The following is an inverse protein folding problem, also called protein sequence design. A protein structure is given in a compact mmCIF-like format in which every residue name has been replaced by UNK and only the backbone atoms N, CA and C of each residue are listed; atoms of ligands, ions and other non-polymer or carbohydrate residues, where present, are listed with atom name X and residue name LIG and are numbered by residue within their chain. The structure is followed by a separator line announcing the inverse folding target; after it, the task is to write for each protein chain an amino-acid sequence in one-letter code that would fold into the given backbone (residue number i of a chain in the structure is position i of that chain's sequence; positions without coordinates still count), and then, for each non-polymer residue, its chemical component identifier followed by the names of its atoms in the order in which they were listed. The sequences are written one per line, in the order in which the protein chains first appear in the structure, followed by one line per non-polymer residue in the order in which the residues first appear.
data_IF_026384108115
#
_entry.id   IF_026384108115
#
_cell.length_a   1.000
_cell.length_b   1.000
_cell.length_c   1.000
_cell.angle_alpha   90.00
_cell.angle_beta   90.00
_cell.angle_gamma   90.00
#
_symmetry.space_group_name_H-M   'P 1'
#
loop_
_entity.id
_entity.type
_entity.pdbx_description
1 polymer ?
#
# COMPACT_ATOMS: atom_id res chain seq x y z
N UNK A 1 -7.28 1.27 4.32
CA UNK A 1 -6.09 1.79 5.38
C UNK A 1 -5.58 3.11 4.97
N UNK A 2 -5.66 4.10 5.98
CA UNK A 2 -4.81 5.44 6.05
C UNK A 2 -3.62 5.73 6.33
N UNK A 3 -2.48 6.30 5.90
CA UNK A 3 -1.41 6.58 6.68
C UNK A 3 -0.85 8.08 6.07
N UNK A 4 -0.79 8.52 7.02
CA UNK A 4 0.25 9.89 6.82
C UNK A 4 1.78 9.53 7.09
N UNK A 5 2.40 10.35 6.50
CA UNK A 5 4.25 10.25 6.51
C UNK A 5 4.81 11.52 6.67
N UNK A 6 5.10 11.82 8.03
CA UNK A 6 5.96 13.39 8.22
C UNK A 6 7.35 13.20 7.59
N UNK A 7 8.26 12.25 7.42
CA UNK A 7 9.23 11.99 7.05
C UNK A 7 9.14 12.42 5.78
N UNK A 8 8.09 12.45 4.73
CA UNK A 8 8.29 12.96 3.20
C UNK A 8 6.87 13.58 3.20
N UNK A 9 6.02 14.08 4.34
CA UNK A 9 5.26 15.04 4.05
C UNK A 9 4.11 14.36 2.68
N UNK A 10 3.64 13.30 2.98
CA UNK A 10 2.46 12.35 2.34
C UNK A 10 1.17 11.72 3.21
N UNK A 11 -0.04 12.12 2.21
CA UNK A 11 -0.80 11.19 2.82
C UNK A 11 -1.15 10.02 1.57
N UNK A 12 -1.66 8.86 1.96
CA UNK A 12 -1.77 7.53 1.32
C UNK A 12 -2.79 6.58 1.77
N UNK A 13 -4.05 6.30 0.47
CA UNK A 13 -4.69 5.69 0.77
C UNK A 13 -4.15 4.27 0.56
N UNK A 14 -4.38 3.52 0.84
CA UNK A 14 -4.44 1.62 0.75
C UNK A 14 -5.69 1.48 0.58
N UNK A 15 -6.15 0.42 -0.24
CA UNK A 15 -6.86 -0.20 -0.82
C UNK A 15 -6.79 -1.94 -1.16
N UNK A 16 -7.57 -2.60 -1.13
CA UNK A 16 -7.71 -4.10 -1.48
C UNK A 16 -8.67 -4.65 -2.34
N UNK A 17 -8.71 -5.88 -3.11
CA UNK A 17 -9.52 -6.63 -3.50
C UNK A 17 -10.64 -7.02 -2.49
N UNK A 18 -11.34 -7.70 -3.19
CA UNK A 18 -12.50 -8.44 -2.02
C UNK A 18 -11.69 -9.83 -0.76
N UNK A 19 -10.85 -10.20 -1.69
CA UNK A 19 -9.83 -11.44 -0.82
C UNK A 19 -9.21 -10.66 -0.04
N UNK A 20 -8.47 -9.64 0.02
CA UNK A 20 -7.54 -8.80 0.99
C UNK A 20 -8.61 -7.93 1.96
N UNK A 21 -9.44 -7.32 1.54
CA UNK A 21 -10.57 -6.90 2.68
C UNK A 21 -11.29 -7.81 3.36
N UNK A 22 -11.45 -9.20 2.92
CA UNK A 22 -12.16 -9.93 3.68
C UNK A 22 -10.89 -10.92 4.58
N UNK A 23 -9.66 -10.77 4.32
CA UNK A 23 -8.80 -11.11 4.91
C UNK A 23 -8.71 -10.48 5.53
N UNK A 24 -8.17 -9.28 6.12
CA UNK A 24 -8.17 -8.17 6.73
C UNK A 24 -9.37 -7.77 7.93
N UNK A 25 -10.32 -7.94 7.60
CA UNK A 25 -11.26 -7.56 8.16
C UNK A 25 -11.46 -9.17 9.32
N UNK A 26 -11.30 -10.14 8.99
CA UNK A 26 -11.32 -11.58 9.46
C UNK A 26 -9.81 -11.76 10.57
N UNK A 27 -8.45 -10.67 10.14
CA UNK A 27 -7.74 -10.92 11.02
C UNK A 27 -6.40 -11.84 10.39
N UNK A 28 -6.63 -12.46 9.31
CA UNK A 28 -6.34 -13.45 8.57
C UNK A 28 -5.00 -12.92 7.21
N UNK A 29 -4.20 -11.59 8.16
CA UNK A 29 -3.28 -11.37 6.94
C UNK A 29 -1.79 -11.87 7.04
N UNK A 30 -1.42 -12.79 7.80
CA UNK A 30 -0.18 -13.08 8.41
C UNK A 30 -0.11 -14.52 7.78
N UNK A 31 0.06 -15.02 6.92
CA UNK A 31 0.26 -14.58 5.37
C UNK A 31 -1.42 -14.13 4.58
N UNK A 32 -1.03 -13.23 3.96
CA UNK A 32 -2.25 -12.46 3.35
C UNK A 32 -2.54 -13.68 1.78
N UNK A 33 -3.69 -14.04 1.74
CA UNK A 33 -4.08 -15.18 0.85
C UNK A 33 -3.78 -15.14 -0.29
N UNK A 34 -3.43 -15.76 -1.32
CA UNK A 34 -3.11 -15.63 -2.64
C UNK A 34 -4.39 -15.38 -3.28
N UNK A 35 -4.35 -14.53 -4.35
CA UNK A 35 -4.78 -13.70 -5.20
C UNK A 35 -5.84 -12.41 -4.48
N UNK A 36 -5.40 -11.90 -3.46
CA UNK A 36 -4.91 -10.53 -2.52
C UNK A 36 -4.59 -9.91 -3.52
N UNK A 37 -5.04 -8.36 -3.44
CA UNK A 37 -4.32 -7.67 -4.15
C UNK A 37 -4.24 -6.27 -3.31
N UNK A 38 -3.31 -5.06 -3.58
CA UNK A 38 -3.51 -4.19 -2.68
C UNK A 38 -2.96 -3.09 -3.48
N UNK A 39 -3.57 -1.96 -3.57
CA UNK A 39 -3.67 -0.95 -4.05
C UNK A 39 -2.71 0.45 -3.38
N UNK A 40 -1.97 1.36 -3.18
CA UNK A 40 -2.09 2.03 -2.69
C UNK A 40 -1.39 3.30 -3.33
N UNK A 41 -2.44 4.80 -3.59
CA UNK A 41 -1.52 5.73 -3.84
C UNK A 41 -1.81 7.08 -2.75
N UNK A 42 -0.58 7.78 -3.20
CA UNK A 42 0.43 8.52 -2.10
C UNK A 42 0.13 9.84 -2.68
N UNK A 43 -0.12 11.22 -2.45
CA UNK A 43 -0.11 12.51 -2.54
C UNK A 43 0.54 13.17 -1.33
N UNK A 44 1.22 14.24 -2.20
CA UNK A 44 1.68 15.09 -1.24
C UNK A 44 0.57 15.67 -0.11
N UNK A 45 0.91 16.04 1.02
CA UNK A 45 -0.14 16.97 2.16
C UNK A 45 -0.11 18.11 2.04
N UNK A 46 -0.79 18.78 1.86
CA UNK A 46 -1.24 20.35 2.03
C UNK A 46 -2.34 20.38 3.15
N UNK A 47 -2.89 21.89 4.02
CA UNK A 47 -3.49 21.85 4.81
C UNK A 47 -4.55 22.75 4.04
N UNK A 48 -6.19 22.05 4.49
CA UNK A 48 -7.05 22.73 3.81
C UNK A 48 -7.33 24.06 4.18
N UNK A 49 -7.66 24.74 2.99
CA UNK A 49 -8.00 26.22 3.12
C UNK A 49 -9.04 26.48 4.04
N UNK A 50 -9.62 25.60 4.27
CA UNK A 50 -11.24 25.69 5.02
C UNK A 50 -10.94 25.42 6.77
N UNK A 51 -9.89 24.89 7.02
CA UNK A 51 -9.32 24.43 8.32
C UNK A 51 -8.39 23.89 8.13
N UNK A 52 -7.16 24.93 8.80
CA UNK A 52 -5.58 24.51 8.14
C UNK A 52 -4.72 23.01 8.96
N UNK A 53 -5.43 23.02 10.01
CA UNK A 53 -5.08 21.83 10.86
C UNK A 53 -5.25 20.07 10.16
N UNK A 54 -6.32 20.30 8.85
CA UNK A 54 -6.96 19.44 8.72
C UNK A 54 -5.91 19.03 7.21
N UNK A 55 -5.08 17.88 7.23
CA UNK A 55 -4.18 17.72 5.99
C UNK A 55 -4.84 16.54 4.85
N UNK A 56 -5.02 17.09 4.18
CA UNK A 56 -5.54 16.50 2.62
C UNK A 56 -4.42 16.49 1.58
N UNK A 57 -5.04 15.35 0.41
CA UNK A 57 -4.13 15.47 -0.21
C UNK A 57 -4.06 16.50 -1.79
N UNK A 58 -2.74 16.55 -2.41
CA UNK A 58 -2.25 17.66 -2.96
C UNK A 58 -2.09 16.82 -4.20
N UNK A 59 -0.66 17.21 -4.50
CA UNK A 59 0.05 16.57 -5.59
C UNK A 59 -0.29 14.89 -5.41
N UNK A 60 -0.19 14.13 -6.55
CA UNK A 60 -0.09 12.50 -6.94
C UNK A 60 1.29 12.31 -6.73
N UNK A 61 1.77 11.91 -5.79
CA UNK A 61 3.50 10.93 -6.09
C UNK A 61 3.54 10.07 -7.05
N UNK A 62 2.78 9.07 -6.40
CA UNK A 62 2.67 7.70 -7.16
C UNK A 62 1.38 6.78 -7.00
N UNK A 63 1.42 5.93 -7.94
CA UNK A 63 0.05 4.48 -7.29
C UNK A 63 1.30 3.52 -7.42
N UNK A 64 0.81 2.33 -6.67
CA UNK A 64 1.53 1.41 -6.39
C UNK A 64 0.82 0.15 -5.85
N UNK A 65 1.19 -1.25 -6.55
CA UNK A 65 0.07 -2.28 -6.33
C UNK A 65 0.87 -3.47 -5.58
N UNK A 66 0.59 -4.12 -4.73
CA UNK A 66 1.09 -5.65 -4.72
C UNK A 66 -0.01 -6.66 -5.09
N UNK A 67 0.81 -7.58 -5.62
CA UNK A 67 0.18 -8.65 -6.06
C UNK A 67 0.40 -10.40 -5.26
N UNK A 68 -0.48 -11.19 -4.21
CA UNK A 68 0.13 -12.29 -3.67
C UNK A 68 -0.41 -13.31 -4.90
N UNK A 69 0.39 -14.14 -4.86
CA UNK A 69 1.03 -15.01 -5.67
C UNK A 69 1.81 -15.83 -5.55
N UNK A 70 1.66 -17.00 -4.58
CA UNK A 70 2.91 -17.49 -3.66
C UNK A 70 4.03 -18.34 -4.49
N UNK A 71 3.20 -18.57 -5.72
CA UNK A 71 3.94 -19.72 -6.49
C UNK A 71 4.45 -18.45 -7.53
N UNK A 72 3.92 -17.65 -8.07
CA UNK A 72 4.15 -16.89 -9.19
C UNK A 72 5.37 -15.78 -9.25
N UNK A 73 5.28 -15.44 -7.81
CA UNK A 73 6.05 -14.53 -7.47
C UNK A 73 7.46 -14.97 -6.19
N UNK A 74 7.23 -16.32 -6.13
CA UNK A 74 8.31 -17.11 -5.10
C UNK A 74 9.52 -16.50 -4.68
N UNK A 75 10.22 -16.13 -5.96
CA UNK A 75 11.86 -15.20 -5.91
C UNK A 75 11.07 -13.73 -5.20
N UNK A 76 10.22 -13.03 -4.79
CA UNK A 76 9.74 -11.94 -4.20
C UNK A 76 9.11 -12.14 -3.27
N UNK A 77 9.33 -13.38 -2.24
CA UNK A 77 8.35 -13.22 -0.89
C UNK A 77 6.95 -13.25 -1.44
N UNK A 78 6.40 -14.32 -2.51
CA UNK A 78 5.29 -14.14 -2.73
C UNK A 78 4.47 -13.52 -3.18
N UNK A 79 4.58 -11.95 -3.59
CA UNK A 79 4.78 -11.03 -4.12
C UNK A 79 5.10 -10.34 -5.00
N UNK A 80 4.39 -10.12 -6.14
CA UNK A 80 4.49 -9.47 -6.97
C UNK A 80 4.51 -7.89 -7.32
N UNK A 81 5.23 -6.63 -7.63
CA UNK A 81 5.25 -5.39 -7.40
C UNK A 81 5.05 -4.39 -8.10
N UNK A 82 4.65 -3.24 -8.43
CA UNK A 82 3.74 -2.49 -8.67
C UNK A 82 4.12 -1.09 -9.01
N UNK A 83 4.60 0.24 -9.53
CA UNK A 83 4.94 1.21 -9.08
C UNK A 83 4.70 2.10 -10.56
N UNK A 84 3.62 3.40 -10.26
CA UNK A 84 3.56 4.09 -11.28
C UNK A 84 4.23 5.50 -11.01
N UNK A 85 4.45 6.74 -11.31
CA UNK A 85 5.25 7.95 -11.05
C UNK A 85 3.68 8.87 -11.89
N UNK A 86 3.78 10.08 -10.57
CA UNK A 86 3.30 11.06 -10.85
C UNK A 86 2.00 10.97 -12.12
N UNK A 87 1.36 12.34 -12.47
CA UNK A 87 0.18 12.14 -12.90
C UNK A 87 0.30 11.53 -14.30
N UNK A 88 1.52 11.20 -15.20
CA UNK A 88 1.22 10.49 -16.68
C UNK A 88 1.75 9.28 -16.12
N UNK A 89 1.68 8.68 -15.08
CA UNK A 89 1.66 7.17 -14.35
C UNK A 89 2.84 6.59 -15.17
N UNK A 90 3.85 7.25 -15.23
CA UNK A 90 5.29 6.51 -15.94
C UNK A 90 5.62 5.50 -14.79
N UNK A 91 5.51 3.66 -15.62
CA UNK A 91 6.29 2.95 -14.63
C UNK A 91 7.39 3.09 -14.27
N UNK A 92 7.88 2.45 -12.95
CA UNK A 92 8.88 2.88 -12.21
C UNK A 92 9.81 1.41 -12.57
N UNK A 93 10.85 1.69 -13.33
CA UNK A 93 11.45 0.25 -13.91
C UNK A 93 12.70 0.12 -13.16
N UNK A 94 12.61 -0.37 -12.13
CA UNK A 94 13.56 -0.58 -11.16
C UNK A 94 14.01 -1.69 -10.22
N UNK A 95 13.34 -2.72 -10.90
CA UNK A 95 13.01 -4.23 -10.32
C UNK A 95 12.14 -4.22 -9.20
N UNK A 96 11.79 -5.38 -8.44
CA UNK A 96 11.24 -5.54 -7.60
C UNK A 96 12.08 -5.41 -5.73
N UNK A 97 13.35 -5.57 -6.03
CA UNK A 97 14.18 -5.26 -5.05
C UNK A 97 14.47 -4.11 -4.28
N UNK A 98 14.22 -2.86 -5.28
CA UNK A 98 13.89 -1.78 -4.21
C UNK A 98 12.69 -1.40 -3.68
N UNK A 99 11.44 -2.52 -4.07
CA UNK A 99 10.05 -2.78 -3.37
C UNK A 99 10.61 -3.28 -2.03
N UNK A 100 10.99 -4.96 -2.66
CA UNK A 100 11.10 -5.84 -1.07
C UNK A 100 12.35 -5.31 0.04
N UNK A 101 13.58 -5.14 -0.30
CA UNK A 101 14.16 -4.33 0.65
C UNK A 101 14.11 -3.22 1.95
N UNK A 102 12.80 -1.99 1.31
CA UNK A 102 11.92 -1.51 1.51
C UNK A 102 11.26 -2.21 2.67
N UNK A 103 10.72 -3.16 2.19
CA UNK A 103 9.50 -4.18 3.01
C UNK A 103 10.27 -5.05 3.89
N UNK A 104 11.43 -4.63 4.23
CA UNK A 104 12.06 -5.93 4.94
C UNK A 104 12.00 -5.77 6.72
N UNK A 105 11.31 -4.47 6.85
CA UNK A 105 11.30 -4.07 8.42
C UNK A 105 9.55 -5.11 8.71
N UNK A 106 9.05 -5.26 7.92
CA UNK A 106 7.82 -6.04 8.09
C UNK A 106 7.46 -7.40 7.38
N UNK A 107 9.14 -8.19 7.04
CA UNK A 107 9.03 -9.53 6.31
C UNK A 107 8.39 -10.20 7.62
N UNK A 108 8.24 -10.17 9.16
CA UNK A 108 7.36 -11.01 9.64
C UNK A 108 6.42 -11.14 9.77
N UNK A 109 5.25 -9.92 8.80
CA UNK A 109 4.16 -9.38 8.68
C UNK A 109 3.74 -9.51 6.97
N UNK A 110 4.36 -10.70 6.73
CA UNK A 110 4.16 -10.97 5.16
C UNK A 110 3.87 -9.89 3.97
N UNK A 111 5.29 -9.18 4.68
CA UNK A 111 6.01 -8.56 4.00
C UNK A 111 4.82 -6.91 3.41
N UNK A 112 4.13 -6.79 4.36
CA UNK A 112 3.11 -5.78 4.28
C UNK A 112 3.11 -4.77 5.12
N UNK A 113 3.19 -3.37 4.94
CA UNK A 113 3.04 -2.66 6.25
C UNK A 113 1.60 -2.42 6.87
N UNK A 114 0.62 -2.99 6.10
CA UNK A 114 -1.00 -2.32 5.85
C UNK A 114 -0.98 -2.76 7.87
N UNK A 115 -1.70 -1.60 8.32
CA UNK A 115 -2.07 -1.45 9.49
C UNK A 115 -3.99 -1.46 9.35
N UNK A 116 -4.93 -3.02 9.07
CA UNK A 116 -5.85 -2.27 8.62
C UNK A 116 -7.15 -1.56 9.63
N UNK A 117 -7.80 -0.16 9.05
CA UNK A 117 -8.50 0.59 10.01
C UNK A 117 -9.73 -0.31 11.07
N UNK A 118 -10.10 -0.10 11.77
CA UNK A 118 -10.70 -0.40 12.58
C UNK A 118 -12.16 0.39 11.93
N UNK A 119 -13.34 -0.94 11.29
CA UNK A 119 -14.67 -0.38 11.20
C UNK A 119 -15.68 -1.78 11.37
N UNK A 120 -16.83 -0.85 11.57
CA UNK A 120 -17.99 -1.90 12.29
C UNK A 120 -17.85 -3.22 11.48
N UNK A 121 -18.43 -4.13 12.22
CA UNK A 121 -18.00 -5.79 11.64
C UNK A 121 -19.94 -6.01 11.38
N UNK A 122 -19.93 -5.96 10.13
CA UNK A 122 -21.60 -6.50 10.37
C UNK A 122 -21.83 -7.08 10.62
#
# INVERSE_FOLDING_TARGET
SVAHRTDNDTVRLIVGNDVAVKAARAGQTNPWPDGAVLGKVVWKAASLDAWSEAKVPSDLVHAEFMFKDSKKYAQTYGWGWGRWLGMEQKPFDKGPEVCTSCHTPVQDRDWVFTHPAVFPKD
#
